data_IF_688719493764
#
_entry.id   IF_688719493764
#
_cell.length_a   1.000
_cell.length_b   1.000
_cell.length_c   1.000
_cell.angle_alpha   90.00
_cell.angle_beta   90.00
_cell.angle_gamma   90.00
#
_symmetry.space_group_name_H-M   'P 1'
#
loop_
_entity.id
_entity.type
_entity.pdbx_description
1 polymer ?
#
# COMPACT_ATOMS: atom_id res chain seq x y z
N UNK A 1 -13.66 45.43 1.42
CA UNK A 1 -13.83 44.93 2.98
C UNK A 1 -14.64 43.38 3.20
N UNK A 2 -15.54 43.45 2.66
CA UNK A 2 -15.62 42.10 2.93
C UNK A 2 -14.84 40.92 2.88
N UNK A 3 -13.98 40.91 1.84
CA UNK A 3 -12.80 39.90 1.84
C UNK A 3 -11.67 39.39 3.23
N UNK A 4 -11.73 40.64 3.40
CA UNK A 4 -10.44 40.84 4.55
C UNK A 4 -11.34 40.63 6.10
N UNK A 5 -12.91 40.62 6.11
CA UNK A 5 -13.21 40.23 7.19
C UNK A 5 -13.55 38.61 6.87
N UNK A 6 -14.01 37.99 6.19
CA UNK A 6 -14.17 36.31 5.82
C UNK A 6 -12.59 36.03 6.03
N UNK A 7 -11.55 36.89 5.73
CA UNK A 7 -10.17 35.97 5.85
C UNK A 7 -9.89 36.19 7.47
N UNK A 8 -10.00 36.89 7.93
CA UNK A 8 -9.75 37.19 9.98
C UNK A 8 -11.07 35.98 10.76
N UNK A 9 -12.16 35.54 9.94
CA UNK A 9 -12.89 35.21 10.96
C UNK A 9 -12.33 33.19 10.11
N UNK A 10 -12.20 33.10 8.97
CA UNK A 10 -11.46 32.22 8.52
C UNK A 10 -10.43 31.48 9.50
N UNK A 11 -9.77 32.87 9.36
CA UNK A 11 -8.36 32.20 9.99
C UNK A 11 -8.84 32.03 11.57
N UNK A 12 -9.25 32.62 12.03
CA UNK A 12 -9.83 32.78 13.83
C UNK A 12 -10.46 31.40 14.24
N UNK A 13 -11.40 30.73 12.82
CA UNK A 13 -12.15 29.93 13.40
C UNK A 13 -10.90 28.26 13.50
N UNK A 14 -10.21 28.39 11.60
CA UNK A 14 -9.21 27.11 11.73
C UNK A 14 -8.05 27.05 12.07
N UNK A 15 -7.74 28.11 13.14
CA UNK A 15 -6.66 28.19 14.17
C UNK A 15 -6.84 27.19 15.13
N UNK A 16 -8.68 27.42 15.85
CA UNK A 16 -8.60 26.58 16.83
C UNK A 16 -8.90 24.65 16.32
N UNK A 17 -9.14 24.43 14.68
CA UNK A 17 -9.14 23.21 13.81
C UNK A 17 -7.90 22.77 14.45
N UNK A 18 -6.80 23.51 13.97
CA UNK A 18 -5.25 23.07 14.03
C UNK A 18 -4.63 22.96 15.37
N UNK A 19 -5.21 23.95 16.68
CA UNK A 19 -5.27 23.62 17.71
C UNK A 19 -5.42 22.26 18.78
N UNK A 20 -7.11 21.76 18.09
CA UNK A 20 -7.70 20.51 18.58
C UNK A 20 -7.23 19.65 18.04
N UNK A 21 -6.60 19.41 16.56
CA UNK A 21 -5.87 18.44 16.19
C UNK A 21 -4.83 18.00 16.71
N UNK A 22 -3.71 18.58 17.27
CA UNK A 22 -2.47 18.90 18.05
C UNK A 22 -2.84 18.42 18.86
N UNK A 23 -3.73 18.74 20.21
CA UNK A 23 -3.74 18.02 21.33
C UNK A 23 -4.61 16.58 20.99
N UNK A 24 -5.39 16.09 20.06
CA UNK A 24 -5.48 14.96 19.84
C UNK A 24 -4.28 13.90 19.20
N UNK A 25 -3.75 14.31 18.44
CA UNK A 25 -2.40 13.85 18.04
C UNK A 25 -1.89 13.50 19.40
N UNK A 26 -1.08 14.20 20.13
CA UNK A 26 -0.65 14.50 21.65
C UNK A 26 -1.63 13.10 22.84
N UNK A 27 -2.71 13.05 22.61
CA UNK A 27 -3.34 12.28 23.61
C UNK A 27 -3.17 11.11 23.10
N UNK A 28 -3.05 10.77 21.93
CA UNK A 28 -2.44 9.28 20.92
C UNK A 28 -1.24 8.88 20.77
N UNK A 29 -0.30 9.64 20.95
CA UNK A 29 1.07 9.55 20.55
C UNK A 29 1.84 9.61 22.35
N UNK A 30 1.26 10.15 23.32
CA UNK A 30 2.29 10.19 24.54
C UNK A 30 2.57 9.13 25.06
N UNK A 31 1.81 7.88 24.97
CA UNK A 31 2.56 6.59 25.15
C UNK A 31 3.70 6.50 24.59
N UNK A 32 4.23 7.14 23.41
CA UNK A 32 5.17 7.06 22.54
C UNK A 32 6.52 7.30 23.25
N UNK A 33 6.99 6.71 23.89
CA UNK A 33 8.59 6.75 24.48
C UNK A 33 9.69 5.93 24.05
N UNK A 34 10.91 6.00 23.98
CA UNK A 34 11.93 5.06 23.96
C UNK A 34 12.25 4.41 25.20
N UNK A 35 12.06 2.95 25.12
CA UNK A 35 12.36 2.55 26.25
C UNK A 35 13.47 1.48 26.56
N UNK A 36 13.96 0.72 25.22
CA UNK A 36 15.06 0.41 25.21
C UNK A 36 15.51 0.69 23.88
N UNK A 37 17.23 0.38 23.58
CA UNK A 37 17.90 0.37 22.39
C UNK A 37 17.41 -0.34 21.38
N UNK A 38 17.15 -1.78 21.22
CA UNK A 38 16.76 -2.59 20.23
C UNK A 38 15.49 -3.11 20.56
N UNK A 39 14.40 -3.73 20.68
CA UNK A 39 13.88 -4.48 20.31
C UNK A 39 13.98 -5.54 19.48
N UNK A 40 14.67 -6.06 19.15
CA UNK A 40 14.83 -7.43 18.42
C UNK A 40 14.43 -8.17 16.94
N UNK A 41 13.45 -6.64 16.94
CA UNK A 41 12.85 -7.24 15.35
C UNK A 41 13.57 -7.41 14.16
N UNK A 42 13.68 -8.48 13.39
CA UNK A 42 13.99 -8.45 12.14
C UNK A 42 12.82 -7.50 10.54
N UNK A 43 11.97 -7.22 11.56
CA UNK A 43 10.98 -6.77 10.40
C UNK A 43 11.36 -5.41 10.22
N UNK A 44 11.57 -4.46 9.02
CA UNK A 44 11.70 -3.24 8.49
C UNK A 44 10.52 -3.04 7.51
N UNK A 45 10.76 -1.52 6.82
CA UNK A 45 10.33 -0.98 6.00
C UNK A 45 10.91 -0.79 4.49
N UNK A 46 10.44 -1.40 3.40
CA UNK A 46 11.73 -1.18 2.37
C UNK A 46 11.16 0.49 1.72
N UNK A 47 12.24 1.23 1.82
CA UNK A 47 11.64 2.62 1.36
C UNK A 47 12.29 2.80 0.02
N UNK A 48 11.53 2.41 -1.35
CA UNK A 48 11.84 2.62 -2.66
C UNK A 48 12.05 3.66 -3.41
N UNK A 49 13.13 3.64 -4.01
CA UNK A 49 13.19 4.90 -4.96
C UNK A 49 11.92 5.43 -5.85
N UNK A 50 11.14 4.29 -6.19
CA UNK A 50 9.76 4.20 -7.33
C UNK A 50 8.53 4.74 -6.50
N UNK A 51 8.72 5.43 -4.78
CA UNK A 51 7.68 5.40 -4.35
C UNK A 51 7.60 7.10 -4.61
N UNK A 52 6.87 7.70 -4.76
CA UNK A 52 6.34 9.21 -4.72
C UNK A 52 5.38 9.43 -3.92
N UNK A 53 6.65 9.85 -2.58
CA UNK A 53 6.43 10.27 -1.35
C UNK A 53 6.58 12.42 -1.38
N UNK A 54 5.73 13.23 -1.78
CA UNK A 54 6.01 14.34 -1.93
C UNK A 54 7.30 14.47 -2.86
N UNK A 55 7.53 13.87 -3.76
CA UNK A 55 9.04 14.61 -4.53
C UNK A 55 10.38 14.17 -3.72
N UNK A 56 10.02 13.45 -2.56
CA UNK A 56 11.27 13.62 -1.56
C UNK A 56 12.24 12.23 -2.44
N UNK A 57 13.53 12.55 -2.33
CA UNK A 57 14.30 11.57 -2.64
C UNK A 57 14.48 10.42 -1.82
N UNK A 58 15.50 9.83 -2.10
CA UNK A 58 15.56 7.93 -1.62
C UNK A 58 16.33 8.75 -0.03
N UNK A 59 17.82 9.57 -0.42
CA UNK A 59 18.06 10.46 0.69
C UNK A 59 17.74 10.57 1.93
N UNK A 60 16.28 11.62 1.70
CA UNK A 60 15.20 12.46 2.32
C UNK A 60 15.23 11.77 3.22
N UNK A 61 14.53 10.29 2.38
CA UNK A 61 13.73 9.48 3.39
C UNK A 61 14.63 8.14 4.33
N UNK A 62 15.86 8.49 4.27
CA UNK A 62 16.46 7.25 5.11
C UNK A 62 17.29 7.71 6.54
N UNK A 63 17.61 9.06 5.49
CA UNK A 63 18.74 9.90 6.65
C UNK A 63 18.18 9.37 8.01
N UNK A 64 18.72 9.69 9.26
CA UNK A 64 19.03 9.19 10.08
C UNK A 64 18.13 8.14 10.81
N UNK A 65 17.61 6.85 9.80
CA UNK A 65 17.04 5.74 9.81
C UNK A 65 18.11 4.68 10.42
N UNK A 66 17.89 3.37 11.10
CA UNK A 66 18.73 2.60 10.86
C UNK A 66 18.53 1.69 9.82
N UNK A 67 19.54 0.97 9.40
CA UNK A 67 19.32 -0.17 8.41
C UNK A 67 18.39 -1.67 9.52
N UNK A 68 17.89 -1.96 8.36
CA UNK A 68 17.13 -3.29 9.35
C UNK A 68 17.88 -4.58 8.64
N UNK A 69 18.62 -4.58 7.69
CA UNK A 69 19.72 -5.95 7.14
C UNK A 69 21.13 -4.80 6.44
N UNK A 70 22.34 -5.86 6.46
CA UNK A 70 23.52 -5.56 5.76
C UNK A 70 22.88 -4.52 4.50
N UNK A 71 23.28 -4.04 3.84
CA UNK A 71 23.85 -3.30 2.60
C UNK A 71 24.96 -3.40 1.63
N UNK A 72 24.86 -3.46 0.82
CA UNK A 72 26.10 -4.00 0.35
C UNK A 72 25.72 -2.67 -1.26
N UNK A 73 26.82 -2.81 -1.69
CA UNK A 73 27.31 -2.02 -3.07
C UNK A 73 27.23 -3.13 -3.31
N UNK A 74 26.51 -2.87 -5.12
CA UNK A 74 26.27 -3.68 -6.28
C UNK A 74 27.16 -4.34 -7.09
N UNK A 75 27.95 -3.03 -7.08
CA UNK A 75 28.93 -3.29 -8.05
C UNK A 75 30.84 -3.36 -7.43
N UNK A 76 30.56 -3.39 -6.43
CA UNK A 76 31.82 -3.55 -5.46
C UNK A 76 31.92 -4.89 -4.17
N UNK A 77 30.75 -4.83 -4.17
CA UNK A 77 30.38 -5.90 -3.09
C UNK A 77 30.65 -5.31 -1.49
N UNK A 78 31.46 -4.29 -1.69
CA UNK A 78 31.60 -3.52 -0.19
C UNK A 78 30.62 -3.31 0.55
N UNK A 79 30.65 -3.65 1.83
CA UNK A 79 29.74 -3.16 2.83
C UNK A 79 29.26 -1.95 2.75
N UNK A 80 27.83 -1.48 2.58
CA UNK A 80 27.52 0.04 3.17
C UNK A 80 27.19 0.29 4.23
N UNK A 81 26.38 -0.20 4.52
CA UNK A 81 25.84 -0.25 6.29
C UNK A 81 25.58 -1.68 6.51
N UNK A 82 25.79 -1.75 8.05
CA UNK A 82 25.69 -3.17 8.68
C UNK A 82 24.24 -2.58 9.28
N UNK A 83 23.75 -3.94 9.39
CA UNK A 83 22.14 -4.16 10.13
C UNK A 83 22.14 -3.32 11.24
N UNK A 84 21.07 -2.69 11.62
CA UNK A 84 21.26 -1.90 12.77
C UNK A 84 22.51 -0.70 12.99
N UNK A 85 23.29 -0.04 12.00
CA UNK A 85 23.88 0.72 11.39
C UNK A 85 23.28 2.05 11.27
N UNK A 86 23.17 3.07 11.95
CA UNK A 86 22.42 4.15 11.35
C UNK A 86 22.92 5.02 9.77
N UNK A 87 22.26 5.46 9.45
CA UNK A 87 22.62 5.75 8.09
C UNK A 87 22.48 7.55 8.31
N UNK A 88 23.70 8.40 8.54
CA UNK A 88 24.11 9.29 8.17
C UNK A 88 24.00 9.82 6.62
N UNK A 89 24.11 10.99 6.80
CA UNK A 89 24.60 11.75 5.06
C UNK A 89 24.91 11.38 4.30
N UNK A 90 26.27 11.09 4.45
CA UNK A 90 27.12 10.59 3.99
C UNK A 90 26.88 8.96 2.96
N UNK A 91 26.48 8.04 3.94
CA UNK A 91 25.45 6.58 3.62
C UNK A 91 24.46 6.94 3.01
N UNK A 92 23.24 7.85 3.32
CA UNK A 92 22.21 8.21 2.23
C UNK A 92 23.05 8.90 0.86
N UNK A 93 23.57 9.49 0.78
CA UNK A 93 24.30 9.57 -0.48
C UNK A 93 24.95 8.97 -1.36
N UNK A 94 25.47 8.06 -0.54
CA UNK A 94 25.75 6.20 -1.44
C UNK A 94 24.57 6.05 -1.83
N UNK A 95 23.63 5.67 -1.37
CA UNK A 95 22.06 5.42 -1.83
C UNK A 95 21.44 5.61 -3.04
N UNK A 96 21.74 7.10 -2.59
CA UNK A 96 20.66 8.62 -3.73
C UNK A 96 21.74 7.98 -5.06
N UNK A 97 23.13 8.10 -5.00
CA UNK A 97 23.74 8.43 -6.33
C UNK A 97 23.63 6.92 -6.94
N UNK A 98 23.81 5.73 -6.18
CA UNK A 98 24.11 4.66 -6.81
C UNK A 98 22.86 3.99 -8.18
N UNK A 99 22.84 3.90 -8.90
CA UNK A 99 21.64 3.56 -9.74
C UNK A 99 21.00 2.68 -9.64
N UNK A 100 21.74 1.26 -9.43
CA UNK A 100 21.65 -0.16 -9.07
C UNK A 100 20.74 0.09 -7.56
N UNK A 101 20.81 0.98 -6.74
CA UNK A 101 20.17 0.49 -5.74
C UNK A 101 18.88 1.82 -5.88
N UNK A 102 17.54 0.10 -5.86
CA UNK A 102 16.47 0.55 -6.37
C UNK A 102 15.92 0.92 -4.88
N UNK A 103 15.94 0.16 -3.62
CA UNK A 103 14.92 0.27 -2.46
C UNK A 103 16.41 -0.11 -1.25
N UNK A 104 15.95 0.61 0.24
CA UNK A 104 17.11 0.43 1.22
C UNK A 104 15.81 -0.04 2.02
N UNK A 105 16.17 -0.96 2.99
CA UNK A 105 14.96 -1.82 3.69
C UNK A 105 16.04 -1.03 5.28
N UNK A 106 14.89 -0.43 5.74
CA UNK A 106 15.19 0.23 7.28
C UNK A 106 14.47 -0.31 8.69
N UNK A 107 15.00 -0.12 9.50
CA UNK A 107 14.07 0.23 10.74
C UNK A 107 13.16 1.06 10.44
N UNK A 108 11.33 0.97 11.35
CA UNK A 108 10.82 2.00 11.43
C UNK A 108 9.82 1.74 12.94
N UNK A 109 9.28 2.78 13.19
CA UNK A 109 8.35 2.73 14.34
C UNK A 109 7.28 1.80 13.90
N UNK A 110 6.49 1.34 12.57
CA UNK A 110 5.56 0.90 12.62
C UNK A 110 5.88 -0.58 12.65
N UNK A 111 7.34 -1.11 12.50
CA UNK A 111 8.21 -2.34 12.79
C UNK A 111 8.44 -2.91 14.15
N UNK A 112 8.31 -2.01 15.04
CA UNK A 112 9.16 -2.14 16.55
C UNK A 112 8.35 -3.16 17.23
N UNK A 113 8.82 -4.35 18.07
CA UNK A 113 8.39 -5.23 18.46
C UNK A 113 7.86 -5.01 19.88
N UNK A 114 8.05 -3.59 20.32
CA UNK A 114 7.71 -3.42 21.81
C UNK A 114 6.34 -3.22 22.38
N UNK A 115 6.16 -4.09 22.90
CA UNK A 115 4.49 -3.71 23.66
C UNK A 115 4.08 -2.16 23.57
N UNK A 116 4.94 -1.97 24.73
CA UNK A 116 4.97 0.09 25.24
C UNK A 116 6.17 0.43 24.81
N UNK A 117 5.82 1.82 24.00
CA UNK A 117 6.72 2.66 23.37
C UNK A 117 7.45 1.91 22.49
N UNK A 118 8.46 2.42 22.12
CA UNK A 118 9.26 2.30 21.08
C UNK A 118 11.06 2.05 20.80
N UNK A 119 11.48 1.23 20.42
CA UNK A 119 12.98 1.30 20.76
C UNK A 119 13.81 2.14 19.96
N UNK A 120 15.17 2.66 20.38
CA UNK A 120 16.05 3.33 19.96
C UNK A 120 16.69 3.16 18.37
N UNK A 121 16.75 2.14 18.10
CA UNK A 121 16.64 1.61 16.85
C UNK A 121 15.65 1.10 15.52
N UNK A 122 14.34 1.35 15.97
CA UNK A 122 13.41 1.31 15.69
C UNK A 122 13.23 2.94 14.92
N UNK A 123 13.47 3.97 15.88
CA UNK A 123 13.55 5.55 15.82
C UNK A 123 13.95 6.10 14.81
N UNK A 124 15.74 5.65 15.15
CA UNK A 124 16.95 5.93 14.81
C UNK A 124 17.50 7.75 15.18
N UNK A 125 17.85 8.06 14.88
CA UNK A 125 18.36 9.87 14.86
C UNK A 125 17.37 10.50 15.43
N UNK A 126 17.89 11.23 16.02
CA UNK A 126 16.81 12.08 17.54
C UNK A 126 17.56 13.65 16.34
N UNK A 127 15.96 14.13 15.56
CA UNK A 127 16.11 15.13 14.73
C UNK A 127 16.39 16.90 15.31
N UNK A 128 16.23 16.94 16.78
CA UNK A 128 16.68 17.91 17.43
C UNK A 128 18.04 18.11 18.00
N UNK A 129 18.75 17.14 18.37
CA UNK A 129 20.30 16.68 18.56
C UNK A 129 21.09 16.53 17.35
N UNK A 130 20.45 15.74 16.77
CA UNK A 130 21.47 14.87 15.42
C UNK A 130 22.62 13.78 16.04
N UNK A 131 21.96 12.96 16.79
CA UNK A 131 22.91 11.84 17.47
C UNK A 131 21.33 10.99 17.49
N UNK A 132 21.91 9.43 18.07
CA UNK A 132 21.09 8.43 18.22
C UNK A 132 20.06 8.86 19.22
N UNK A 133 18.86 8.45 19.23
CA UNK A 133 17.72 9.12 20.49
C UNK A 133 18.08 7.82 21.60
N UNK A 134 18.17 8.86 23.05
CA UNK A 134 18.37 8.56 24.50
C UNK A 134 16.89 7.62 24.94
N UNK A 135 17.18 6.69 25.56
CA UNK A 135 15.94 6.50 26.52
C UNK A 135 15.58 7.11 27.23
N UNK A 136 14.23 7.54 26.97
CA UNK A 136 13.29 8.35 28.18
C UNK A 136 13.26 9.14 27.07
N UNK A 137 13.56 9.61 25.92
CA UNK A 137 12.67 10.65 25.14
C UNK A 137 11.21 10.75 24.60
N UNK A 138 10.41 11.72 24.67
CA UNK A 138 9.21 11.37 24.72
C UNK A 138 8.58 11.71 22.97
N UNK A 139 9.48 10.85 22.25
CA UNK A 139 9.20 11.17 20.80
C UNK A 139 7.98 10.96 20.33
N UNK A 140 6.80 10.62 21.06
CA UNK A 140 5.23 10.98 20.65
C UNK A 140 4.67 12.07 20.64
N UNK A 141 5.39 13.24 21.79
CA UNK A 141 4.96 14.34 22.17
C UNK A 141 5.97 15.10 20.93
N UNK A 142 7.18 14.52 20.06
CA UNK A 142 7.79 15.41 19.29
C UNK A 142 7.37 15.05 18.52
N UNK A 143 6.72 13.91 17.98
CA UNK A 143 6.04 13.89 17.00
C UNK A 143 4.85 14.23 16.56
N UNK A 144 3.91 14.70 17.62
CA UNK A 144 2.87 15.00 17.31
C UNK A 144 2.40 16.75 17.69
N UNK A 145 3.81 17.42 18.11
CA UNK A 145 4.41 18.67 17.67
C UNK A 145 4.60 19.20 16.20
N UNK A 146 5.58 18.08 15.77
CA UNK A 146 6.26 18.69 14.61
C UNK A 146 5.18 18.81 13.28
N UNK A 147 3.71 17.77 14.05
CA UNK A 147 2.90 17.79 12.75
C UNK A 147 1.90 18.76 12.82
N UNK A 148 1.69 19.03 14.50
CA UNK A 148 0.74 19.93 15.00
C UNK A 148 0.81 21.73 14.99
N UNK A 149 2.29 22.05 15.40
CA UNK A 149 2.89 23.17 15.15
C UNK A 149 2.33 23.76 13.64
N UNK A 150 3.06 23.38 12.85
CA UNK A 150 2.68 24.12 11.10
C UNK A 150 1.42 23.83 10.44
N UNK A 151 0.69 22.83 10.98
CA UNK A 151 -0.61 22.85 10.99
C UNK A 151 -1.51 24.10 11.19
N UNK A 152 -0.88 25.06 12.32
CA UNK A 152 -1.45 26.24 12.61
C UNK A 152 -1.20 27.09 11.53
N UNK A 153 -0.04 26.91 11.00
CA UNK A 153 0.89 27.76 10.04
C UNK A 153 -0.18 27.16 8.39
N UNK A 154 -0.38 26.19 8.20
CA UNK A 154 -1.50 25.88 7.47
C UNK A 154 -2.73 27.01 7.01
N UNK A 155 -3.13 26.74 8.44
CA UNK A 155 -4.68 27.92 8.18
C UNK A 155 -4.52 29.23 7.90
N UNK A 156 -3.08 30.11 8.02
CA UNK A 156 -2.39 31.48 7.88
C UNK A 156 -2.58 31.34 6.25
N UNK A 157 -2.08 30.76 5.77
CA UNK A 157 -0.80 30.78 4.43
C UNK A 157 -1.95 30.37 2.97
N UNK A 158 -2.96 29.51 3.56
CA UNK A 158 -4.27 29.52 2.30
C UNK A 158 -4.64 30.72 1.58
N UNK A 159 -4.45 31.67 2.00
CA UNK A 159 -4.90 32.81 1.45
C UNK A 159 -4.75 33.61 -0.26
N UNK A 160 -3.59 32.87 -0.63
CA UNK A 160 -3.10 33.82 -1.73
C UNK A 160 -3.97 32.95 -3.25
N UNK A 161 -4.22 32.45 -3.43
CA UNK A 161 -4.84 31.23 -4.35
C UNK A 161 -6.37 31.75 -4.37
N UNK A 162 -7.16 32.59 -3.63
CA UNK A 162 -8.38 33.00 -3.56
C UNK A 162 -8.46 34.24 -4.90
N UNK A 163 -8.95 33.19 -5.90
CA UNK A 163 -8.85 35.09 -6.79
C UNK A 163 -9.37 34.06 -8.56
N UNK A 164 -8.59 33.03 -8.71
CA UNK A 164 -8.85 32.51 -10.02
C UNK A 164 -8.91 30.90 -9.78
N UNK A 165 -10.81 30.22 -9.90
CA UNK A 165 -10.91 28.91 -10.36
C UNK A 165 -9.74 28.02 -11.33
N UNK A 166 -8.37 27.87 -10.98
CA UNK A 166 -7.55 27.05 -11.42
C UNK A 166 -8.05 25.85 -11.53
N UNK A 167 -8.80 25.11 -12.64
CA UNK A 167 -9.27 23.90 -13.04
C UNK A 167 -8.38 22.81 -13.13
N UNK A 168 -7.60 22.81 -11.56
CA UNK A 168 -7.46 21.57 -11.46
C UNK A 168 -7.39 20.44 -10.10
N UNK A 169 -8.26 20.42 -10.41
CA UNK A 169 -8.85 19.55 -9.03
C UNK A 169 -9.41 20.02 -7.36
N UNK A 170 -10.85 19.93 -7.52
CA UNK A 170 -11.37 19.91 -5.94
C UNK A 170 -10.70 19.44 -5.03
N UNK A 171 -9.94 19.17 -4.85
CA UNK A 171 -8.95 18.41 -3.36
C UNK A 171 -8.98 19.22 -2.77
N UNK A 172 -9.72 18.65 -1.49
CA UNK A 172 -9.41 19.55 -0.06
C UNK A 172 -8.07 20.16 0.44
N UNK A 173 -7.90 21.08 0.47
CA UNK A 173 -6.18 21.63 0.24
C UNK A 173 -5.82 22.41 1.68
N UNK A 174 -4.59 22.08 2.39
CA UNK A 174 -4.55 22.57 3.53
C UNK A 174 -5.27 21.45 4.63
N UNK A 175 -5.26 22.20 5.58
CA UNK A 175 -5.46 21.27 7.36
C UNK A 175 -6.49 21.02 7.17
N UNK A 176 -7.81 20.87 6.64
CA UNK A 176 -9.30 20.17 6.06
C UNK A 176 -8.97 18.72 5.59
N UNK A 177 -7.62 18.44 4.70
CA UNK A 177 -7.35 17.35 4.19
C UNK A 177 -6.26 16.38 4.93
N UNK A 178 -5.57 17.06 6.26
CA UNK A 178 -4.72 16.65 7.07
C UNK A 178 -5.57 15.78 7.93
N UNK A 179 -6.33 16.31 8.35
CA UNK A 179 -7.66 16.51 9.08
C UNK A 179 -8.47 15.08 8.86
N UNK A 180 -8.81 14.78 7.81
CA UNK A 180 -9.59 13.75 6.92
C UNK A 180 -8.62 12.98 6.83
N UNK A 181 -7.39 12.29 6.78
CA UNK A 181 -6.68 11.71 6.98
C UNK A 181 -5.92 11.29 7.99
N UNK A 182 -5.95 12.20 9.39
CA UNK A 182 -5.28 11.10 10.43
C UNK A 182 -7.49 10.91 11.28
N UNK A 183 -8.17 11.11 10.82
CA UNK A 183 -9.30 11.04 11.51
C UNK A 183 -9.85 9.52 11.17
N UNK A 184 -9.69 9.49 9.42
CA UNK A 184 -10.01 8.68 8.93
C UNK A 184 -11.44 8.05 8.67
N UNK A 185 -12.35 8.90 9.65
CA UNK A 185 -13.43 8.25 10.48
C UNK A 185 -15.14 8.57 8.68
N UNK A 186 -14.89 9.09 8.23
CA UNK A 186 -15.79 9.57 6.89
C UNK A 186 -14.84 9.09 5.48
N UNK A 187 -16.01 8.47 4.58
CA UNK A 187 -15.27 8.47 3.34
C UNK A 187 -15.07 9.74 2.66
N UNK A 188 -13.87 9.82 2.02
CA UNK A 188 -13.14 10.96 1.40
C UNK A 188 -13.99 11.97 0.45
N UNK A 189 -14.13 13.18 0.38
CA UNK A 189 -14.46 13.65 -0.18
C UNK A 189 -14.29 13.35 -1.33
N UNK A 190 -15.03 13.29 -2.80
CA UNK A 190 -15.16 12.50 -4.00
C UNK A 190 -14.00 11.67 -4.05
N UNK A 191 -14.28 9.99 -3.14
CA UNK A 191 -14.17 9.18 -2.90
C UNK A 191 -13.90 8.36 -4.57
N UNK A 192 -12.97 7.85 -5.10
CA UNK A 192 -12.38 7.50 -5.90
C UNK A 192 -12.72 5.91 -6.41
N UNK A 193 -13.51 5.78 -7.50
CA UNK A 193 -14.24 4.09 -7.45
C UNK A 193 -12.72 3.35 -7.33
N UNK A 194 -12.52 2.06 -7.09
CA UNK A 194 -11.37 0.98 -7.28
C UNK A 194 -11.82 0.27 -7.05
N UNK A 195 -10.97 -0.60 -8.02
CA UNK A 195 -11.32 -2.28 -8.05
C UNK A 195 -10.88 -2.83 -6.80
N UNK A 196 -11.21 -4.00 -6.14
CA UNK A 196 -11.06 -5.02 -5.10
C UNK A 196 -10.28 -6.49 -6.19
N UNK A 197 -10.56 -6.63 -6.98
CA UNK A 197 -9.57 -7.63 -8.14
C UNK A 197 -8.98 -7.04 -9.32
N UNK A 198 -7.83 -7.89 -9.42
CA UNK A 198 -7.24 -7.60 -10.67
C UNK A 198 -7.98 -8.11 -11.79
N UNK A 199 -7.91 -8.05 -12.85
CA UNK A 199 -8.59 -8.25 -14.06
C UNK A 199 -8.37 -7.72 -15.55
N UNK A 200 -9.68 -7.63 -16.37
CA UNK A 200 -9.93 -7.20 -17.39
C UNK A 200 -10.87 -6.51 -17.26
N UNK A 201 -11.01 -4.86 -17.37
CA UNK A 201 -12.05 -3.72 -16.63
C UNK A 201 -12.65 -3.68 -18.00
N UNK A 202 -13.81 -3.94 -17.89
CA UNK A 202 -15.44 -3.57 -18.83
C UNK A 202 -16.21 -2.65 -18.68
N UNK A 203 -16.21 -1.64 -19.66
CA UNK A 203 -17.34 -0.70 -19.29
C UNK A 203 -18.52 -0.04 -20.03
N UNK A 204 -19.78 -0.45 -19.38
CA UNK A 204 -20.87 -0.49 -20.07
C UNK A 204 -22.21 0.51 -19.39
N UNK A 205 -23.19 0.75 -19.85
CA UNK A 205 -23.87 1.55 -19.35
C UNK A 205 -25.30 0.83 -18.75
N UNK A 206 -25.78 1.41 -17.67
CA UNK A 206 -27.41 0.66 -17.57
C UNK A 206 -28.28 1.43 -16.80
N UNK A 207 -28.88 1.81 -17.49
CA UNK A 207 -30.09 2.60 -16.38
C UNK A 207 -29.52 4.20 -16.71
N UNK A 208 -28.63 4.41 -17.83
CA UNK A 208 -28.41 6.19 -17.44
C UNK A 208 -26.65 6.02 -16.62
N UNK A 209 -26.11 4.97 -16.17
CA UNK A 209 -25.58 5.52 -15.04
C UNK A 209 -23.92 4.13 -15.44
N UNK A 210 -23.20 5.13 -15.75
CA UNK A 210 -21.90 3.76 -16.21
C UNK A 210 -21.29 2.96 -14.73
N UNK A 211 -21.27 1.65 -15.63
CA UNK A 211 -20.64 0.29 -14.32
C UNK A 211 -19.67 -0.08 -15.17
N UNK A 212 -18.53 -0.24 -14.36
CA UNK A 212 -17.29 -1.16 -14.35
C UNK A 212 -17.28 -1.88 -14.19
N UNK A 213 -17.04 -2.98 -14.63
CA UNK A 213 -17.32 -4.96 -14.25
C UNK A 213 -15.82 -4.92 -14.59
N UNK A 214 -15.23 -5.38 -13.79
CA UNK A 214 -13.38 -6.21 -13.85
C UNK A 214 -14.16 -7.21 -13.78
N UNK A 215 -13.16 -8.27 -14.64
CA UNK A 215 -13.20 -10.21 -15.00
C UNK A 215 -11.58 -10.59 -14.59
N UNK A 216 -11.99 -11.14 -13.77
CA UNK A 216 -10.69 -12.12 -13.86
C UNK A 216 -10.81 -13.37 -14.52
N UNK A 217 -10.40 -13.90 -14.99
CA UNK A 217 -10.26 -15.26 -15.80
C UNK A 217 -9.03 -16.08 -15.30
N UNK A 218 -9.03 -16.79 -14.41
CA UNK A 218 -7.88 -17.92 -14.00
C UNK A 218 -8.34 -19.52 -14.98
N UNK A 219 -7.52 -20.15 -15.19
CA UNK A 219 -7.26 -21.48 -15.84
C UNK A 219 -6.17 -22.04 -14.92
N UNK A 220 -7.48 -22.45 -13.78
CA UNK A 220 -6.69 -23.53 -13.07
C UNK A 220 -6.74 -25.25 -13.45
N UNK A 221 -5.44 -25.84 -13.74
CA UNK A 221 -5.45 -27.37 -13.80
C UNK A 221 -4.65 -28.19 -12.77
N UNK A 222 -5.36 -28.69 -12.47
CA UNK A 222 -5.04 -30.07 -11.50
C UNK A 222 -4.67 -31.39 -12.48
N UNK A 223 -3.56 -31.32 -11.96
CA UNK A 223 -2.58 -32.92 -12.44
C UNK A 223 -3.38 -33.95 -11.46
N UNK A 224 -3.51 -35.26 -12.21
CA UNK A 224 -3.94 -36.37 -11.45
C UNK A 224 -2.70 -37.33 -12.12
N UNK A 225 -1.80 -38.07 -11.11
CA UNK A 225 -0.84 -39.61 -11.73
C UNK A 225 -1.47 -40.54 -11.95
N UNK A 226 -2.14 -41.33 -12.51
CA UNK A 226 -2.54 -42.67 -12.53
C UNK A 226 -1.12 -43.26 -11.94
N UNK A 227 -1.50 -44.48 -11.06
CA UNK A 227 -0.91 -45.33 -10.83
C UNK A 227 -0.62 -46.32 -11.93
N UNK A 228 -0.10 -47.75 -11.64
CA UNK A 228 -0.36 -49.24 -12.34
C UNK A 228 -1.31 -49.74 -11.76
N UNK A 229 -2.35 -50.75 -13.12
CA UNK A 229 -3.48 -51.25 -12.32
C UNK A 229 -4.88 -50.08 -12.26
N UNK A 230 -4.48 -49.47 -12.67
CA UNK A 230 -5.84 -47.90 -12.49
C UNK A 230 -6.40 -47.77 -14.00
N UNK A 231 -7.26 -48.26 -14.43
CA UNK A 231 -7.77 -47.91 -16.03
C UNK A 231 -9.08 -46.74 -15.81
N UNK A 232 -8.42 -45.93 -16.48
CA UNK A 232 -9.64 -44.52 -17.11
C UNK A 232 -10.63 -44.31 -18.02
N UNK A 233 -11.46 -44.46 -16.89
CA UNK A 233 -12.87 -43.97 -17.54
C UNK A 233 -13.43 -42.77 -18.04
N UNK A 234 -12.64 -41.91 -18.14
CA UNK A 234 -12.72 -40.81 -19.05
C UNK A 234 -12.50 -40.60 -20.18
N UNK A 235 -13.07 -40.06 -21.31
CA UNK A 235 -12.66 -39.52 -22.42
C UNK A 235 -11.78 -38.03 -22.39
N UNK A 236 -10.63 -38.34 -23.43
CA UNK A 236 -10.29 -36.70 -23.20
C UNK A 236 -11.11 -35.78 -23.94
N UNK A 237 -10.63 -34.55 -23.80
CA UNK A 237 -11.40 -33.60 -23.95
C UNK A 237 -13.36 -33.65 -23.12
N UNK A 238 -13.54 -34.90 -22.20
CA UNK A 238 -14.72 -35.17 -21.49
C UNK A 238 -14.67 -33.88 -20.22
N UNK A 239 -16.17 -33.21 -20.47
CA UNK A 239 -16.72 -32.54 -19.00
C UNK A 239 -16.90 -33.49 -17.51
N UNK A 240 -16.10 -33.16 -16.53
CA UNK A 240 -16.33 -33.90 -15.86
C UNK A 240 -16.85 -32.87 -14.10
N UNK A 241 -17.82 -33.53 -13.57
CA UNK A 241 -18.15 -32.82 -12.02
C UNK A 241 -17.59 -33.35 -10.81
N UNK A 242 -17.46 -32.50 -9.69
CA UNK A 242 -16.98 -33.13 -8.64
C UNK A 242 -17.38 -34.38 -7.94
N UNK A 243 -16.42 -35.62 -7.98
CA UNK A 243 -17.29 -36.89 -7.72
C UNK A 243 -16.89 -37.73 -8.55
N UNK A 244 -16.76 -37.39 -10.09
CA UNK A 244 -17.02 -37.74 -11.13
C UNK A 244 -15.82 -39.13 -11.26
N UNK A 245 -16.02 -40.35 -11.22
CA UNK A 245 -14.61 -41.34 -11.11
C UNK A 245 -13.84 -41.02 -12.55
N UNK A 246 -12.66 -40.52 -12.39
CA UNK A 246 -11.82 -40.31 -13.20
C UNK A 246 -10.75 -41.30 -13.50
N UNK A 247 -10.25 -42.52 -12.90
CA UNK A 247 -9.56 -43.56 -12.74
C UNK A 247 -10.20 -44.92 -12.05
N UNK A 248 -10.35 -46.02 -12.27
CA UNK A 248 -11.05 -47.20 -11.23
C UNK A 248 -9.63 -48.00 -11.45
N UNK A 249 -9.70 -48.51 -10.11
CA UNK A 249 -8.87 -50.28 -10.03
C UNK A 249 -9.14 -51.24 -9.72
N UNK A 250 -9.65 -52.01 -10.66
CA UNK A 250 -10.32 -53.36 -10.65
C UNK A 250 -9.84 -54.26 -9.46
N UNK A 251 -8.84 -54.49 -9.18
CA UNK A 251 -7.95 -55.44 -7.65
C UNK A 251 -8.10 -55.13 -6.89
N UNK A 252 -8.32 -53.75 -6.59
CA UNK A 252 -8.19 -53.00 -5.04
C UNK A 252 -9.37 -52.44 -4.57
N UNK A 253 -10.69 -51.99 -5.73
CA UNK A 253 -11.53 -50.98 -5.82
C UNK A 253 -11.33 -49.90 -5.44
N UNK A 254 -10.06 -49.19 -5.72
CA UNK A 254 -9.96 -47.75 -5.28
C UNK A 254 -10.07 -46.88 -6.63
N UNK A 255 -10.19 -45.50 -5.95
CA UNK A 255 -10.76 -44.58 -7.07
C UNK A 255 -10.42 -43.40 -7.03
N UNK A 256 -9.78 -42.89 -7.87
CA UNK A 256 -9.84 -41.57 -8.34
C UNK A 256 -10.95 -40.80 -8.46
N UNK A 257 -11.31 -39.96 -7.76
CA UNK A 257 -12.28 -39.17 -8.00
C UNK A 257 -11.98 -37.60 -8.49
N UNK A 258 -12.71 -36.58 -9.07
CA UNK A 258 -12.63 -35.31 -10.02
C UNK A 258 -12.76 -34.45 -9.05
N UNK A 259 -11.79 -33.42 -8.20
CA UNK A 259 -12.49 -32.96 -6.70
C UNK A 259 -12.92 -31.20 -7.08
N UNK A 260 -13.28 -31.28 -9.08
CA UNK A 260 -13.52 -29.94 -9.14
C UNK A 260 -14.23 -30.13 -11.19
N UNK A 261 -15.74 -29.57 -10.79
CA UNK A 261 -16.01 -29.35 -12.61
C UNK A 261 -14.82 -28.48 -13.37
N UNK A 262 -14.76 -29.50 -15.14
CA UNK A 262 -13.51 -29.10 -15.50
C UNK A 262 -13.82 -30.04 -16.80
N UNK A 263 -12.92 -29.89 -17.86
CA UNK A 263 -12.66 -30.68 -18.62
C UNK A 263 -11.20 -31.18 -18.91
N UNK A 264 -11.33 -32.93 -19.40
CA UNK A 264 -10.16 -33.62 -18.61
C UNK A 264 -9.41 -33.52 -20.47
N UNK A 265 -7.86 -33.46 -19.50
CA UNK A 265 -6.96 -33.69 -21.09
C UNK A 265 -5.99 -34.84 -20.76
N UNK A 266 -5.86 -35.63 -21.55
CA UNK A 266 -5.04 -37.13 -21.38
C UNK A 266 -3.60 -36.49 -21.99
N UNK A 267 -2.97 -36.65 -21.34
CA UNK A 267 -1.09 -36.57 -21.52
C UNK A 267 -0.18 -37.94 -21.69
N UNK A 268 -0.02 -38.44 -23.08
CA UNK A 268 0.88 -39.86 -22.38
C UNK A 268 2.07 -39.53 -22.49
N UNK A 269 3.12 -39.72 -21.23
CA UNK A 269 4.37 -39.75 -21.26
C UNK A 269 4.90 -40.55 -22.16
N UNK A 270 5.72 -40.11 -23.44
CA UNK A 270 6.11 -40.70 -24.10
C UNK A 270 7.94 -41.05 -24.43
N UNK A 271 8.20 -40.77 -23.17
CA UNK A 271 9.61 -41.43 -22.75
C UNK A 271 9.60 -42.30 -21.43
N UNK A 272 8.41 -42.97 -21.47
CA UNK A 272 8.34 -43.67 -20.48
C UNK A 272 8.17 -45.12 -21.42
N UNK A 273 8.94 -46.23 -20.90
CA UNK A 273 8.45 -47.67 -21.09
C UNK A 273 7.66 -47.86 -21.09
N UNK A 274 6.40 -48.07 -20.15
CA UNK A 274 4.79 -47.54 -20.08
C UNK A 274 4.13 -46.69 -20.46
N UNK A 275 3.67 -46.70 -21.60
CA UNK A 275 2.96 -45.62 -21.59
C UNK A 275 1.53 -44.90 -20.50
N UNK A 276 2.05 -44.00 -19.52
CA UNK A 276 1.36 -43.33 -18.42
C UNK A 276 0.23 -42.63 -18.96
N UNK A 277 -0.63 -42.46 -19.23
CA UNK A 277 -1.69 -41.09 -18.85
C UNK A 277 -1.52 -40.86 -17.92
N UNK A 278 -1.01 -39.55 -17.88
CA UNK A 278 -1.37 -37.94 -16.68
C UNK A 278 -3.08 -37.66 -17.43
N UNK A 279 -3.71 -37.00 -16.29
CA UNK A 279 -4.61 -36.23 -16.91
C UNK A 279 -4.67 -34.79 -16.02
N UNK A 280 -4.81 -34.32 -16.42
CA UNK A 280 -5.00 -32.43 -16.47
C UNK A 280 -6.59 -32.29 -16.46
N UNK A 281 -6.64 -32.37 -15.32
CA UNK A 281 -8.46 -31.51 -14.98
C UNK A 281 -8.00 -29.95 -15.35
N UNK A 282 -8.84 -29.14 -16.30
CA UNK A 282 -8.89 -27.60 -16.46
C UNK A 282 -9.70 -27.07 -16.11
N UNK A 283 -9.92 -26.08 -15.29
CA UNK A 283 -11.25 -25.42 -15.39
C UNK A 283 -11.10 -24.00 -15.13
N UNK A 284 -11.85 -23.40 -15.98
CA UNK A 284 -11.98 -21.74 -15.79
C UNK A 284 -12.65 -21.41 -14.98
N UNK A 285 -11.86 -20.35 -14.04
CA UNK A 285 -12.73 -20.10 -12.93
C UNK A 285 -12.80 -18.01 -13.65
N UNK A 286 -14.30 -17.88 -13.41
CA UNK A 286 -14.76 -16.64 -13.82
C UNK A 286 -15.01 -15.39 -12.46
N UNK A 287 -14.12 -14.72 -12.18
CA UNK A 287 -14.99 -14.18 -11.19
C UNK A 287 -14.53 -12.58 -11.80
N UNK A 288 -16.11 -11.97 -11.42
CA UNK A 288 -16.30 -10.80 -12.12
C UNK A 288 -17.15 -9.88 -10.85
N UNK A 289 -16.28 -8.62 -10.79
CA UNK A 289 -17.35 -7.77 -9.74
C UNK A 289 -17.40 -6.05 -10.41
N UNK A 290 -18.27 -5.59 -10.53
CA UNK A 290 -19.42 -4.59 -10.69
C UNK A 290 -19.31 -3.28 -9.85
N UNK A 291 -18.92 -2.00 -10.31
CA UNK A 291 -18.26 -1.02 -9.61
C UNK A 291 -19.75 0.35 -10.42
N UNK A 292 -20.15 0.72 -9.89
CA UNK A 292 -21.00 2.04 -9.94
C UNK A 292 -20.34 3.28 -10.31
N UNK A 293 -20.16 3.67 -11.51
CA UNK A 293 -19.64 4.97 -11.46
C UNK A 293 -20.26 6.39 -11.59
N UNK A 294 -20.31 6.91 -10.47
CA UNK A 294 -21.45 8.55 -10.67
C UNK A 294 -20.84 9.07 -11.97
N UNK A 295 -22.23 9.91 -12.62
CA UNK A 295 -21.81 10.71 -13.56
C UNK A 295 -21.03 11.90 -13.32
N UNK A 296 -21.15 12.32 -12.47
CA UNK A 296 -20.02 13.35 -12.26
C UNK A 296 -18.44 12.85 -12.06
N UNK A 297 -18.41 11.78 -11.61
CA UNK A 297 -16.73 11.20 -12.03
C UNK A 297 -16.04 11.12 -13.17
N UNK A 298 -14.88 11.62 -13.23
CA UNK A 298 -14.15 11.48 -14.49
C UNK A 298 -13.22 10.21 -14.69
N UNK A 299 -13.13 9.52 -15.93
CA UNK A 299 -12.09 8.14 -15.65
C UNK A 299 -10.75 8.53 -15.95
N UNK A 300 -9.77 7.94 -15.24
CA UNK A 300 -8.44 7.90 -14.55
C UNK A 300 -8.31 7.16 -16.27
N UNK A 301 -6.69 7.71 -16.99
CA UNK A 301 -6.89 7.91 -18.07
C UNK A 301 -6.22 6.04 -18.21
N UNK A 302 -5.65 5.54 -17.34
CA UNK A 302 -5.69 3.90 -17.74
C UNK A 302 -6.64 3.11 -17.19
N UNK A 303 -8.12 3.77 -17.26
CA UNK A 303 -9.25 2.90 -17.08
C UNK A 303 -10.01 2.99 -18.15
N UNK A 304 -10.07 2.01 -19.30
CA UNK A 304 -10.20 2.35 -20.76
C UNK A 304 -10.76 0.93 -20.81
N UNK A 305 -12.26 0.63 -21.63
CA UNK A 305 -12.58 -0.67 -21.78
C UNK A 305 -11.31 -1.43 -22.41
N UNK A 306 -11.82 -2.48 -22.07
CA UNK A 306 -10.54 -3.95 -22.05
C UNK A 306 -9.57 -3.84 -21.44
N UNK A 307 -9.07 -2.51 -20.64
CA UNK A 307 -7.87 -2.19 -19.99
C UNK A 307 -7.39 -2.90 -18.47
N UNK A 308 -6.16 -3.99 -18.91
CA UNK A 308 -5.42 -4.74 -17.40
C UNK A 308 -5.93 -3.92 -16.61
N UNK A 309 -6.22 -4.37 -15.04
CA UNK A 309 -6.02 -3.53 -13.80
C UNK A 309 -5.89 -4.57 -13.08
N UNK A 310 -5.15 -4.11 -11.70
CA UNK A 310 -4.58 -4.49 -10.79
C UNK A 310 -5.72 -4.41 -9.37
N UNK A 311 -5.63 -5.20 -8.49
CA UNK A 311 -6.34 -5.04 -7.24
C UNK A 311 -5.86 -3.79 -6.54
N UNK A 312 -7.35 -2.79 -6.05
CA UNK A 312 -6.51 -1.22 -5.67
C UNK A 312 -6.35 -0.40 -6.61
N UNK A 313 -6.36 -0.55 -7.57
CA UNK A 313 -6.50 0.15 -8.93
C UNK A 313 -7.66 1.57 -8.65
N UNK A 314 -7.01 2.33 -9.40
CA UNK A 314 -8.33 3.48 -8.88
C UNK A 314 -8.60 3.58 -10.69
N UNK A 315 -10.13 3.79 -10.79
CA UNK A 315 -10.57 3.85 -12.18
C UNK A 315 -11.37 5.33 -12.66
N UNK A 316 -11.87 5.96 -10.88
CA UNK A 316 -12.12 7.44 -11.48
C UNK A 316 -11.13 8.47 -10.21
N UNK A 317 -11.11 9.41 -11.12
CA UNK A 317 -10.30 10.93 -10.26
C UNK A 317 -10.89 11.11 -8.82
N UNK A 318 -10.36 11.10 -8.08
CA UNK A 318 -10.53 11.55 -6.63
C UNK A 318 -9.67 10.77 -5.68
N UNK A 319 -10.14 10.74 -4.19
CA UNK A 319 -9.15 10.99 -2.95
C UNK A 319 -9.84 9.11 -2.90
N UNK A 320 -8.52 8.28 -2.69
CA UNK A 320 -8.79 6.58 -2.15
C UNK A 320 -9.12 6.78 -0.90
N UNK A 321 -9.86 5.59 -0.40
CA UNK A 321 -10.73 5.48 0.86
C UNK A 321 -9.15 4.54 1.60
N UNK A 322 -8.49 5.13 3.05
CA UNK A 322 -7.58 4.52 3.55
C UNK A 322 -7.95 3.07 4.24
N UNK A 323 -9.41 2.66 3.88
CA UNK A 323 -10.04 1.63 4.98
C UNK A 323 -10.36 0.50 3.93
N UNK A 324 -10.73 0.86 2.50
CA UNK A 324 -10.19 -0.02 1.15
C UNK A 324 -8.80 -0.50 0.94
N UNK A 325 -8.26 0.68 1.26
CA UNK A 325 -6.94 0.27 0.67
C UNK A 325 -5.94 -0.51 1.96
N UNK A 326 -6.88 -0.43 3.24
CA UNK A 326 -5.92 -1.53 4.13
C UNK A 326 -6.58 -3.00 3.61
N UNK A 327 -7.95 -3.00 3.21
CA UNK A 327 -8.73 -4.30 3.32
C UNK A 327 -8.14 -4.88 1.77
N UNK A 328 -7.70 -4.10 0.53
CA UNK A 328 -7.28 -4.58 -0.77
C UNK A 328 -5.38 -4.84 -0.67
N UNK A 329 -4.96 -4.04 -0.22
CA UNK A 329 -3.09 -4.40 -0.43
C UNK A 329 -3.10 -4.39 0.93
N UNK A 330 -3.21 -3.66 2.50
CA UNK A 330 -2.85 -4.45 3.36
C UNK A 330 -1.87 -3.41 4.08
N UNK A 331 -1.55 -3.42 4.90
CA UNK A 331 -1.34 -2.66 6.06
C UNK A 331 -0.14 -1.27 5.59
N UNK A 332 0.92 -1.88 4.55
CA UNK A 332 2.26 -1.15 4.09
C UNK A 332 1.73 -0.37 3.17
N UNK A 333 0.51 -1.00 2.47
CA UNK A 333 0.16 -0.01 0.94
C UNK A 333 -0.51 1.00 1.95
N UNK A 334 -1.25 0.92 2.83
CA UNK A 334 -2.11 2.17 3.66
C UNK A 334 -1.32 2.86 4.38
N UNK A 335 -0.09 2.31 5.16
CA UNK A 335 1.06 3.39 5.45
C UNK A 335 1.65 4.48 4.50
N UNK A 336 2.04 3.56 3.65
CA UNK A 336 2.58 4.41 2.20
C UNK A 336 1.85 5.29 2.19
N UNK A 337 0.12 5.49 1.59
CA UNK A 337 -0.59 6.28 1.12
C UNK A 337 -1.02 7.24 2.18
N UNK A 338 -0.82 7.05 3.24
CA UNK A 338 -1.28 7.80 4.03
C UNK A 338 0.27 9.10 4.33
N UNK A 339 1.21 8.42 4.55
CA UNK A 339 2.50 9.12 4.71
C UNK A 339 2.24 10.19 3.81
N UNK A 340 2.22 9.67 1.98
CA UNK A 340 2.52 10.13 0.83
C UNK A 340 1.66 11.72 0.91
N UNK A 341 0.09 11.53 0.80
CA UNK A 341 -0.76 11.96 0.84
C UNK A 341 -0.69 13.42 2.23
N UNK A 342 -0.31 13.06 3.21
CA UNK A 342 -0.06 14.30 4.33
C UNK A 342 1.25 14.78 4.17
N UNK A 343 2.22 13.83 3.68
CA UNK A 343 3.32 14.59 2.96
C UNK A 343 3.39 15.68 2.28
N UNK A 344 2.45 15.17 1.00
CA UNK A 344 2.13 16.05 -0.33
C UNK A 344 1.08 17.48 0.76
N UNK A 345 0.23 17.69 1.57
CA UNK A 345 -0.11 18.55 2.17
C UNK A 345 0.97 19.62 2.78
N UNK A 346 1.93 19.11 3.75
CA UNK A 346 3.16 19.89 4.00
C UNK A 346 3.70 20.16 3.38
N UNK A 347 4.39 19.21 2.05
CA UNK A 347 5.30 20.12 1.18
C UNK A 347 4.68 21.31 0.15
N UNK A 348 4.14 21.25 -0.12
CA UNK A 348 2.88 22.17 -0.85
C UNK A 348 3.14 23.72 -0.23
N UNK A 349 3.23 23.74 1.15
CA UNK A 349 3.05 24.23 1.81
C UNK A 349 4.70 25.09 2.57
N UNK A 350 5.40 24.86 1.69
CA UNK A 350 6.94 24.55 2.58
C UNK A 350 7.34 24.01 3.73
N UNK A 351 6.85 23.20 4.34
CA UNK A 351 6.76 22.73 5.66
C UNK A 351 7.50 21.28 5.49
N UNK A 352 8.70 20.83 5.77
CA UNK A 352 9.45 19.22 5.37
C UNK A 352 9.37 18.41 6.69
N UNK A 353 8.79 17.39 6.64
CA UNK A 353 8.51 16.85 8.34
C UNK A 353 8.97 15.40 7.52
N UNK A 354 9.79 14.87 8.50
CA UNK A 354 10.33 13.43 8.42
C UNK A 354 9.29 12.26 8.86
N UNK A 355 9.48 11.25 7.73
CA UNK A 355 8.41 10.68 7.39
C UNK A 355 8.15 9.63 9.44
N UNK A 356 9.22 9.36 10.24
CA UNK A 356 9.44 8.85 10.42
C UNK A 356 8.21 9.43 12.08
N UNK A 357 8.01 10.65 11.74
CA UNK A 357 6.92 11.14 12.71
C UNK A 357 5.61 10.99 12.45
N UNK A 358 5.34 11.04 11.56
CA UNK A 358 4.02 10.19 10.91
C UNK A 358 3.45 8.38 10.88
N UNK A 359 4.99 7.81 11.32
CA UNK A 359 5.13 6.37 11.50
C UNK A 359 4.68 6.19 13.17
N UNK A 360 4.86 7.11 13.80
CA UNK A 360 4.26 7.59 15.46
C UNK A 360 3.14 7.57 15.52
#
# INVERSE_FOLDING_TARGET
>A
THGARKGLADTALRTADAGYLTRRLVDVAQDMIINRMDCGTQAGMWIRRADKVADQTLAERIVGRCAAADHYDPDTGELIVARNGMIDEDIADRFQNHPKIAEVYVRSPMTCALIHGICALCYGRDLGRGDMVEIGTAVGIIAAQSIGEPGTQLTLRTFHTGGTAQASGDITSGLPRVEELFEARKKPKGEAVVTDIAGTLRLSKRDGVRIATVINSEVVSEKYDIPAGFEVRVNDEAEVQPGDILAFNEDTGEKIVAHMAGTIHIEFDETSAMRRPTLYLRAERRQQVEYEIPSSARLVQEAFDGAQVYAGQQLTEGSKNPHRILRIQGAEATALYLISEVQDVYRKQGVNIADKHFEI
#
